data_IF_329634446150
#
_entry.id   IF_329634446150
#
_cell.length_a   1.000
_cell.length_b   1.000
_cell.length_c   1.000
_cell.angle_alpha   90.00
_cell.angle_beta   90.00
_cell.angle_gamma   90.00
#
_symmetry.space_group_name_H-M   'P 1'
#
loop_
_entity.id
_entity.type
_entity.pdbx_description
1 polymer ?
#
# COMPACT_ATOMS: atom_id res chain seq x y z
N UNK A 1 3.99 -17.22 40.89
CA UNK A 1 3.48 -18.15 39.62
C UNK A 1 3.14 -16.84 38.50
N UNK A 2 4.63 -16.58 38.14
CA UNK A 2 4.82 -15.08 37.31
C UNK A 2 3.84 -15.99 35.53
N UNK A 3 2.73 -15.34 35.48
CA UNK A 3 2.61 -15.22 34.26
C UNK A 3 2.89 -13.86 32.91
N UNK A 4 3.88 -13.16 33.38
CA UNK A 4 3.91 -11.97 32.48
C UNK A 4 5.69 -11.82 31.84
N UNK A 5 6.10 -12.98 31.40
CA UNK A 5 7.44 -13.47 30.93
C UNK A 5 7.51 -13.86 29.63
N UNK A 6 6.39 -13.54 28.77
CA UNK A 6 6.52 -14.54 27.37
C UNK A 6 5.66 -13.81 26.60
N UNK A 7 5.52 -12.27 26.88
CA UNK A 7 4.12 -11.93 25.35
C UNK A 7 5.64 -11.31 25.10
N UNK A 8 6.22 -12.26 24.12
CA UNK A 8 7.03 -12.10 23.13
C UNK A 8 7.23 -10.88 22.25
N UNK A 9 7.91 -9.55 22.28
CA UNK A 9 7.48 -8.33 22.25
C UNK A 9 7.56 -8.54 20.74
N UNK A 10 6.53 -8.09 19.59
CA UNK A 10 6.11 -8.37 18.07
C UNK A 10 7.60 -7.21 17.79
N UNK A 11 8.13 -7.73 17.05
CA UNK A 11 9.17 -7.22 16.30
C UNK A 11 8.57 -5.83 15.32
N UNK A 12 7.60 -6.62 14.70
CA UNK A 12 6.40 -5.47 14.05
C UNK A 12 5.22 -5.08 14.70
N UNK A 13 4.88 -4.34 13.59
CA UNK A 13 3.34 -3.75 14.36
C UNK A 13 2.43 -3.28 12.86
N UNK A 14 1.36 -3.20 12.84
CA UNK A 14 0.63 -2.45 11.83
C UNK A 14 -0.51 -1.59 12.33
N UNK A 15 -0.06 -0.16 11.68
CA UNK A 15 -0.36 0.58 12.07
C UNK A 15 -1.69 1.12 11.12
N UNK A 16 -2.73 1.25 11.64
CA UNK A 16 -3.99 2.05 10.78
C UNK A 16 -4.11 3.46 11.89
N UNK A 17 -5.73 3.40 11.90
CA UNK A 17 -6.26 4.34 13.20
C UNK A 17 -5.64 4.41 14.11
N UNK A 18 -5.81 2.33 14.35
CA UNK A 18 -5.57 1.77 16.08
C UNK A 18 -4.71 0.70 15.61
N UNK A 19 -3.59 0.23 16.36
CA UNK A 19 -2.56 -0.48 16.11
C UNK A 19 -3.33 -1.99 16.14
N UNK A 20 -3.23 -3.03 14.91
CA UNK A 20 -3.41 -4.10 15.14
C UNK A 20 -4.72 -4.20 14.30
N UNK A 21 -5.52 -3.17 14.07
CA UNK A 21 -6.64 -3.25 13.84
C UNK A 21 -6.79 -1.95 12.46
N UNK A 22 -7.31 -2.72 11.17
CA UNK A 22 -7.65 -1.90 9.76
C UNK A 22 -9.14 -2.16 9.61
N UNK A 23 -9.52 -0.39 9.52
CA UNK A 23 -10.67 0.14 8.84
C UNK A 23 -11.18 0.23 7.81
N UNK A 24 -11.31 -0.92 6.98
CA UNK A 24 -11.61 -1.02 5.45
C UNK A 24 -12.84 -0.02 5.04
N UNK A 25 -12.49 0.58 4.24
CA UNK A 25 -13.20 1.59 3.26
C UNK A 25 -14.25 0.84 2.04
N UNK A 26 -15.27 0.78 2.18
CA UNK A 26 -16.39 0.01 1.53
C UNK A 26 -16.94 1.41 0.57
N UNK A 27 -16.39 1.36 -0.91
CA UNK A 27 -17.34 1.56 -1.52
C UNK A 27 -18.10 0.59 -3.12
N UNK A 28 -19.36 1.56 -3.68
CA UNK A 28 -19.86 0.21 -4.19
C UNK A 28 -19.07 -0.80 -5.39
N UNK A 29 -18.22 -0.19 -5.53
CA UNK A 29 -16.94 -0.94 -6.72
C UNK A 29 -15.87 -2.01 -6.24
N UNK A 30 -15.65 -1.20 -4.74
CA UNK A 30 -14.24 -1.71 -4.41
C UNK A 30 -14.24 -1.62 -2.74
N UNK A 31 -13.52 -2.55 -2.33
CA UNK A 31 -13.05 -2.29 -0.95
C UNK A 31 -11.69 -1.35 -0.88
N UNK A 32 -11.29 -0.57 -0.26
CA UNK A 32 -9.96 -0.54 0.51
C UNK A 32 -9.36 0.48 1.42
N UNK A 33 -8.37 -0.12 1.56
CA UNK A 33 -7.45 0.74 3.00
C UNK A 33 -6.21 1.03 2.65
N UNK A 34 -5.19 1.85 3.77
CA UNK A 34 -4.04 2.11 3.32
C UNK A 34 -3.59 1.92 5.36
N UNK A 35 -2.61 1.12 5.10
CA UNK A 35 -1.33 0.81 6.29
C UNK A 35 -0.06 1.01 6.26
N UNK A 36 0.27 1.02 7.36
CA UNK A 36 2.03 0.71 7.32
C UNK A 36 1.96 -0.35 8.10
N UNK A 37 3.15 -1.09 7.93
CA UNK A 37 3.66 -2.41 8.47
C UNK A 37 5.21 -2.07 9.22
N UNK A 38 5.56 -1.44 10.43
CA UNK A 38 6.58 -0.94 10.67
C UNK A 38 7.09 -1.69 12.00
N UNK A 39 8.85 -1.25 12.28
CA UNK A 39 9.02 -2.05 12.83
C UNK A 39 8.65 -2.10 14.76
N UNK A 40 8.36 -1.89 15.75
CA UNK A 40 7.78 -2.03 17.19
C UNK A 40 8.70 -1.47 17.74
N UNK A 41 8.22 0.00 18.44
CA UNK A 41 8.84 1.01 19.06
C UNK A 41 9.63 0.46 20.12
N UNK A 42 8.89 -1.11 20.97
CA UNK A 42 9.35 -1.39 21.96
C UNK A 42 10.68 -2.60 22.06
N UNK A 43 10.16 -3.10 21.08
CA UNK A 43 11.74 -3.36 20.08
C UNK A 43 12.86 -2.85 20.02
N UNK A 44 12.74 -1.80 19.57
CA UNK A 44 13.49 -0.56 19.15
C UNK A 44 14.36 -0.50 21.08
N UNK A 45 13.45 -0.18 22.02
CA UNK A 45 13.45 0.53 22.92
C UNK A 45 14.72 -0.61 24.04
N UNK A 46 14.23 -2.26 23.86
CA UNK A 46 14.69 -2.78 24.19
C UNK A 46 16.32 -3.25 23.61
N UNK A 47 16.35 -2.78 21.94
CA UNK A 47 17.53 -3.07 21.92
C UNK A 47 18.54 -2.09 22.16
N UNK A 48 18.16 -0.79 22.48
CA UNK A 48 18.36 0.43 23.03
C UNK A 48 18.87 -0.22 24.98
N UNK A 49 18.38 -0.45 25.84
CA UNK A 49 18.25 -0.94 27.11
C UNK A 49 19.47 -1.90 26.88
N UNK A 50 19.56 -2.93 25.95
CA UNK A 50 21.23 -3.54 26.18
C UNK A 50 21.90 -3.21 25.52
N UNK A 51 22.10 -2.09 25.95
CA UNK A 51 23.30 -1.23 25.26
C UNK A 51 24.90 -2.35 25.10
N UNK A 52 25.09 -2.99 24.07
CA UNK A 52 26.49 -3.23 23.74
C UNK A 52 26.96 -3.40 22.03
N UNK A 53 25.81 -3.25 21.46
CA UNK A 53 25.91 -3.11 20.01
C UNK A 53 25.07 -2.51 19.25
N UNK A 54 25.24 -1.44 18.17
CA UNK A 54 24.10 -1.22 17.87
C UNK A 54 23.69 -2.17 16.27
N UNK A 55 23.46 -3.50 17.00
CA UNK A 55 23.73 -4.34 15.75
C UNK A 55 22.24 -4.15 15.10
N UNK A 56 22.51 -4.36 13.43
CA UNK A 56 21.83 -3.84 12.57
C UNK A 56 20.69 -4.87 12.93
N UNK A 57 19.27 -4.36 12.95
CA UNK A 57 18.09 -5.12 12.78
C UNK A 57 17.69 -4.85 11.77
N UNK A 58 16.58 -6.53 11.00
CA UNK A 58 16.18 -6.61 9.92
C UNK A 58 15.08 -7.63 10.26
N UNK A 59 14.11 -7.23 9.98
CA UNK A 59 13.07 -7.94 9.71
C UNK A 59 12.45 -8.08 7.99
N UNK A 60 12.25 -9.83 7.94
CA UNK A 60 11.75 -9.91 6.25
C UNK A 60 9.95 -9.95 7.07
N UNK A 61 9.13 -9.14 6.22
CA UNK A 61 7.82 -10.08 6.22
C UNK A 61 6.96 -10.14 4.92
N UNK A 62 5.63 -11.30 5.28
CA UNK A 62 5.17 -11.41 4.17
C UNK A 62 3.55 -10.89 4.69
N UNK A 63 2.85 -10.48 4.14
CA UNK A 63 1.13 -10.29 4.15
C UNK A 63 0.40 -11.80 3.79
N UNK A 64 -0.42 -12.35 4.45
CA UNK A 64 -1.17 -13.25 4.31
C UNK A 64 -2.68 -12.70 4.72
N UNK A 65 -3.52 -13.32 3.39
CA UNK A 65 -4.80 -13.34 3.61
C UNK A 65 -5.16 -14.65 3.57
N UNK A 66 -6.54 -14.86 4.01
CA UNK A 66 -7.04 -16.59 3.48
C UNK A 66 -7.59 -16.73 1.76
N UNK A 67 -7.49 -15.32 1.43
CA UNK A 67 -8.84 -15.34 0.44
C UNK A 67 -8.17 -14.34 -0.93
N UNK A 68 -7.99 -15.29 -2.44
CA UNK A 68 -7.04 -14.91 -2.96
C UNK A 68 -7.48 -13.71 -4.29
N UNK A 69 -8.74 -12.80 -3.18
CA UNK A 69 -9.29 -11.85 -4.26
C UNK A 69 -8.81 -10.44 -3.71
N UNK A 70 -8.32 -10.64 -3.03
CA UNK A 70 -7.46 -9.35 -2.12
C UNK A 70 -6.39 -9.40 -2.68
N UNK A 71 -5.52 -7.75 -3.14
CA UNK A 71 -4.76 -7.59 -3.66
C UNK A 71 -4.13 -6.52 -2.94
N UNK A 72 -2.65 -6.59 -2.27
CA UNK A 72 -1.65 -5.77 -2.07
C UNK A 72 -0.74 -5.07 -2.52
N UNK A 73 -0.74 -3.48 -2.66
CA UNK A 73 0.71 -3.24 -3.12
C UNK A 73 1.94 -3.83 -2.90
N UNK A 74 1.98 -4.10 -1.88
CA UNK A 74 3.45 -5.00 -1.61
C UNK A 74 3.23 -5.95 -0.74
N UNK A 75 3.54 -7.38 -1.31
CA UNK A 75 3.63 -8.70 -0.33
C UNK A 75 4.18 -9.28 0.50
N UNK A 76 5.39 -8.77 0.17
CA UNK A 76 6.85 -9.24 0.98
C UNK A 76 7.55 -7.49 0.85
N UNK A 77 8.47 -7.46 2.45
CA UNK A 77 8.89 -6.63 2.47
C UNK A 77 10.03 -6.93 3.39
N UNK A 78 11.31 -6.05 3.40
CA UNK A 78 12.34 -6.19 4.38
C UNK A 78 12.63 -4.95 4.85
N UNK A 79 11.73 -5.41 6.19
CA UNK A 79 12.25 -3.45 7.00
C UNK A 79 13.48 -4.07 7.85
N UNK A 80 13.66 -3.15 8.57
CA UNK A 80 15.60 -2.46 8.58
C UNK A 80 15.48 -1.34 9.47
N UNK A 81 16.72 -1.58 10.31
CA UNK A 81 17.11 0.13 11.27
C UNK A 81 19.05 -0.76 11.25
N UNK A 82 19.55 0.14 10.56
CA UNK A 82 21.09 -0.24 10.23
C UNK A 82 21.56 1.47 10.10
N UNK A 83 22.65 1.91 11.14
CA UNK A 83 22.97 3.43 11.19
C UNK A 83 24.14 3.28 10.48
N UNK A 84 24.81 1.82 10.27
CA UNK A 84 26.03 2.17 9.78
C UNK A 84 26.04 2.15 7.79
N UNK A 85 24.69 1.80 7.70
CA UNK A 85 24.14 1.81 6.15
C UNK A 85 24.54 2.86 5.57
N UNK A 86 24.98 2.76 4.37
CA UNK A 86 25.42 4.93 3.75
C UNK A 86 23.96 4.48 3.16
N UNK A 87 22.86 3.46 2.63
CA UNK A 87 21.43 3.23 2.15
C UNK A 87 20.51 2.52 3.15
N UNK A 88 20.17 3.68 4.65
CA UNK A 88 19.54 2.69 5.49
C UNK A 88 18.04 2.38 5.23
N UNK A 89 17.99 0.83 5.57
CA UNK A 89 16.84 0.07 5.10
C UNK A 89 15.28 0.94 5.50
N UNK A 90 14.16 0.69 4.85
CA UNK A 90 13.06 1.11 5.82
C UNK A 90 12.99 0.96 6.66
N UNK A 91 12.29 1.76 8.29
CA UNK A 91 12.17 1.15 9.07
C UNK A 91 10.22 0.76 9.06
N UNK A 92 9.43 1.03 7.68
CA UNK A 92 8.55 0.78 7.31
C UNK A 92 7.81 0.79 5.89
N UNK A 93 6.80 0.36 6.12
CA UNK A 93 6.10 0.64 4.28
C UNK A 93 4.98 0.35 4.01
N UNK A 94 4.37 1.57 3.44
CA UNK A 94 3.20 1.80 2.86
C UNK A 94 2.14 0.84 1.92
N UNK A 95 1.81 0.11 3.06
CA UNK A 95 0.48 -0.81 2.06
C UNK A 95 -1.01 -0.18 1.93
N UNK A 96 -0.98 -0.39 0.42
CA UNK A 96 -2.24 -0.47 0.11
C UNK A 96 -3.13 -1.69 -0.60
N UNK A 97 -4.34 -2.14 0.44
CA UNK A 97 -5.24 -3.05 -0.08
C UNK A 97 -6.11 -2.86 -0.77
N UNK A 98 -6.80 -3.37 -1.90
CA UNK A 98 -7.77 -3.46 -2.76
C UNK A 98 -8.09 -4.93 -2.79
N UNK A 99 -9.90 -4.93 -2.85
CA UNK A 99 -10.75 -5.91 -3.33
C UNK A 99 -11.78 -5.49 -3.34
N UNK A 100 -12.54 -6.52 -3.79
CA UNK A 100 -14.08 -6.83 -4.43
C UNK A 100 -14.89 -7.21 -3.46
N UNK A 101 -16.10 -5.90 -3.39
CA UNK A 101 -16.95 -6.05 -2.51
C UNK A 101 -17.61 -7.26 -1.85
N UNK A 102 -17.37 -8.69 -2.71
CA UNK A 102 -18.36 -10.06 -2.56
C UNK A 102 -16.98 -10.26 -1.53
N UNK A 103 -16.06 -9.93 -1.15
CA UNK A 103 -15.11 -10.70 -0.11
C UNK A 103 -15.22 -9.98 1.58
N UNK A 104 -16.83 -9.57 1.25
CA UNK A 104 -17.54 -8.75 2.61
C UNK A 104 -18.59 -10.03 2.77
N UNK A 105 -19.64 -10.11 2.10
CA UNK A 105 -20.46 -10.79 1.41
C UNK A 105 -20.07 -12.36 2.28
N UNK A 106 -19.37 -12.75 1.42
CA UNK A 106 -18.70 -14.08 2.26
C UNK A 106 -18.32 -14.48 3.57
N UNK A 107 -18.19 -13.04 4.32
CA UNK A 107 -17.44 -12.78 5.45
C UNK A 107 -16.09 -13.20 5.97
N UNK A 108 -14.98 -13.01 4.76
CA UNK A 108 -13.66 -13.70 4.79
C UNK A 108 -12.97 -13.19 4.74
N UNK A 109 -12.78 -11.43 4.73
CA UNK A 109 -11.41 -10.47 5.04
C UNK A 109 -12.29 -10.13 6.81
N UNK A 110 -11.65 -11.32 7.55
CA UNK A 110 -11.97 -10.58 9.15
C UNK A 110 -10.55 -10.52 9.40
N UNK A 111 -9.06 -10.28 9.03
CA UNK A 111 -8.31 -10.79 9.44
C UNK A 111 -6.71 -10.91 8.75
N UNK A 112 -6.04 -9.81 8.48
CA UNK A 112 -4.82 -9.94 7.78
C UNK A 112 -3.21 -10.37 8.51
N UNK A 113 -2.54 -11.71 8.42
CA UNK A 113 -1.79 -12.11 8.58
C UNK A 113 -0.58 -11.22 8.31
N UNK A 114 -0.04 -10.77 9.25
CA UNK A 114 1.80 -10.76 9.09
C UNK A 114 2.70 -11.53 9.32
N UNK A 115 3.06 -12.21 8.57
CA UNK A 115 4.09 -13.57 9.01
C UNK A 115 5.42 -12.61 8.50
N UNK A 116 6.45 -12.75 9.58
CA UNK A 116 7.87 -12.17 9.63
C UNK A 116 8.68 -12.94 10.30
N UNK A 117 10.29 -12.69 10.24
CA UNK A 117 11.43 -13.57 10.64
C UNK A 117 12.45 -12.51 10.35
N UNK A 118 13.01 -12.01 11.72
CA UNK A 118 14.65 -11.72 11.88
C UNK A 118 15.25 -12.82 11.18
N UNK A 119 15.95 -11.63 9.90
CA UNK A 119 17.00 -12.04 9.29
C UNK A 119 18.58 -11.27 9.43
N UNK A 120 19.55 -11.95 9.26
CA UNK A 120 20.85 -11.44 9.66
C UNK A 120 21.55 -10.46 8.47
N UNK A 121 22.40 -9.62 9.10
CA UNK A 121 22.74 -8.64 8.17
C UNK A 121 23.54 -8.99 6.53
N UNK A 122 23.86 -10.11 6.50
CA UNK A 122 24.38 -10.83 5.08
C UNK A 122 22.90 -11.47 4.67
N UNK A 123 21.82 -12.44 4.84
CA UNK A 123 20.74 -12.12 4.26
C UNK A 123 19.85 -10.88 4.03
N UNK A 124 19.89 -10.00 4.89
CA UNK A 124 19.26 -8.77 4.44
C UNK A 124 20.14 -8.18 3.65
N UNK A 125 21.43 -8.06 3.34
CA UNK A 125 22.16 -7.34 1.86
C UNK A 125 21.86 -7.84 1.04
N UNK A 126 21.80 -9.27 0.62
CA UNK A 126 21.26 -9.99 -0.31
C UNK A 126 20.06 -9.52 -0.70
N UNK A 127 19.12 -9.52 0.13
CA UNK A 127 17.71 -9.21 -0.32
C UNK A 127 17.30 -7.69 -0.94
N UNK A 128 18.23 -7.04 -0.17
CA UNK A 128 18.28 -5.77 -0.78
C UNK A 128 19.03 -5.70 -1.63
N UNK A 129 19.77 -5.92 -2.43
CA UNK A 129 20.73 -6.29 -4.02
C UNK A 129 19.48 -6.66 -5.00
N UNK A 130 18.51 -7.80 -4.49
CA UNK A 130 17.74 -8.17 -5.78
C UNK A 130 16.12 -7.21 -5.91
N UNK A 131 16.56 -5.48 -5.44
CA UNK A 131 15.65 -4.88 -5.59
C UNK A 131 13.90 -5.38 -5.43
N UNK A 132 13.22 -5.66 -6.04
CA UNK A 132 11.63 -5.80 -5.28
C UNK A 132 11.91 -7.02 -4.99
N UNK A 133 11.18 -7.29 -3.56
CA UNK A 133 10.82 -8.68 -3.35
C UNK A 133 9.86 -9.43 -3.13
N UNK A 134 10.28 -10.55 -4.50
CA UNK A 134 8.93 -11.61 -4.85
C UNK A 134 9.30 -12.98 -4.06
N UNK A 135 8.40 -13.35 -4.42
CA UNK A 135 7.63 -14.72 -3.25
C UNK A 135 8.78 -16.12 -3.56
N UNK A 136 9.63 -16.44 -4.89
CA UNK A 136 10.70 -17.06 -5.11
C UNK A 136 11.56 -16.88 -4.00
N UNK A 137 12.25 -15.41 -3.84
CA UNK A 137 13.33 -15.07 -2.98
C UNK A 137 12.68 -15.23 -1.85
N UNK A 138 11.76 -14.66 -1.34
CA UNK A 138 11.53 -15.09 0.04
C UNK A 138 11.07 -16.21 0.37
N UNK A 139 10.45 -16.97 -0.28
CA UNK A 139 9.99 -18.09 0.40
C UNK A 139 10.74 -19.09 1.44
N UNK A 140 12.40 -19.57 0.79
CA UNK A 140 13.00 -20.26 1.63
C UNK A 140 13.12 -19.93 3.29
N UNK A 141 13.05 -18.91 3.24
CA UNK A 141 12.97 -18.11 4.74
C UNK A 141 12.39 -18.29 5.61
N UNK A 142 10.79 -18.45 5.00
CA UNK A 142 9.87 -18.70 5.70
C UNK A 142 9.42 -20.28 6.01
N UNK A 143 10.14 -21.04 5.08
CA UNK A 143 10.41 -22.64 5.34
C UNK A 143 10.76 -23.12 6.04
N UNK A 144 12.21 -22.45 6.57
CA UNK A 144 13.41 -22.89 7.69
C UNK A 144 12.90 -22.86 9.16
N UNK A 145 11.56 -22.11 9.28
CA UNK A 145 11.04 -22.22 10.69
C UNK A 145 11.56 -20.53 11.16
N UNK A 146 10.91 -20.94 12.59
CA UNK A 146 11.03 -19.61 13.08
C UNK A 146 10.71 -17.94 12.70
N UNK A 147 9.25 -18.33 11.81
CA UNK A 147 8.26 -17.57 11.36
C UNK A 147 7.16 -17.24 12.34
N UNK A 148 7.07 -15.88 13.00
CA UNK A 148 6.40 -15.54 14.09
C UNK A 148 5.30 -14.35 13.41
N UNK A 149 3.57 -14.56 13.52
CA UNK A 149 2.77 -13.97 12.97
C UNK A 149 1.85 -12.99 13.98
N UNK A 150 1.79 -11.73 12.91
CA UNK A 150 0.71 -10.98 13.76
C UNK A 150 -0.44 -10.42 12.93
N UNK A 151 -1.40 -11.01 13.71
CA UNK A 151 -2.87 -10.73 13.26
C UNK A 151 -3.42 -9.19 13.55
N UNK A 152 -3.68 -8.92 12.32
CA UNK A 152 -4.31 -7.55 12.09
C UNK A 152 -6.16 -7.73 11.76
N UNK A 153 -7.05 -7.65 12.75
CA UNK A 153 -8.68 -7.24 12.70
C UNK A 153 -8.85 -6.40 11.67
N UNK A 154 -9.64 -6.85 10.80
CA UNK A 154 -9.90 -6.20 10.11
C UNK A 154 -11.62 -5.26 10.10
N UNK A 155 -12.29 -4.26 10.19
CA UNK A 155 -13.32 -3.85 10.34
C UNK A 155 -13.82 -3.00 8.86
N UNK A 156 -15.17 -3.21 8.81
CA UNK A 156 -15.44 -2.33 7.61
C UNK A 156 -16.73 -1.38 7.74
N UNK A 157 -16.00 0.06 6.73
CA UNK A 157 -16.57 1.39 7.13
C UNK A 157 -17.70 1.82 5.52
N UNK A 158 -18.75 1.91 5.48
CA UNK A 158 -18.96 2.74 4.53
C UNK A 158 -18.83 3.69 4.09
N UNK A 159 -17.98 4.36 2.87
CA UNK A 159 -18.02 5.61 2.12
C UNK A 159 -18.70 6.55 2.11
N UNK A 160 -18.57 7.39 3.59
CA UNK A 160 -19.54 8.14 3.76
C UNK A 160 -19.25 9.07 2.40
N UNK A 161 -20.44 9.77 1.43
CA UNK A 161 -20.41 10.63 0.19
C UNK A 161 -19.82 12.21 1.32
N UNK A 162 -18.41 12.22 1.23
CA UNK A 162 -17.60 13.46 1.82
C UNK A 162 -18.14 14.53 0.70
N UNK A 163 -19.18 15.62 0.76
CA UNK A 163 -18.89 16.47 0.22
C UNK A 163 -17.61 17.40 0.09
N UNK A 164 -17.01 17.51 -1.46
CA UNK A 164 -15.75 18.32 -1.32
C UNK A 164 -15.53 19.28 -0.45
N UNK A 165 -15.18 19.73 0.69
CA UNK A 165 -15.30 20.92 1.54
C UNK A 165 -14.01 21.02 1.01
N UNK A 166 -13.56 22.38 0.36
CA UNK A 166 -12.57 23.13 0.11
C UNK A 166 -11.90 23.42 1.09
N UNK A 167 -10.32 23.27 1.26
CA UNK A 167 -9.53 23.85 2.01
C UNK A 167 -9.74 25.57 1.52
N UNK A 168 -10.66 26.20 2.25
CA UNK A 168 -10.95 27.38 2.26
C UNK A 168 -9.82 28.21 3.63
N UNK A 169 -8.62 28.19 3.44
CA UNK A 169 -7.66 28.89 3.96
C UNK A 169 -8.26 30.41 4.68
N UNK A 170 -8.49 30.21 5.87
CA UNK A 170 -8.74 31.76 6.36
C UNK A 170 -7.87 32.41 6.89
N UNK A 171 -7.02 32.95 6.55
CA UNK A 171 -6.03 34.25 7.15
C UNK A 171 -6.65 35.01 7.59
N UNK A 172 -6.57 35.35 8.56
CA UNK A 172 -6.89 36.84 9.57
C UNK A 172 -5.95 37.91 8.65
N UNK A 173 -5.89 38.73 7.77
CA UNK A 173 -6.81 39.80 8.70
C UNK A 173 -5.75 41.10 9.19
N UNK A 174 -5.60 41.98 8.11
CA UNK A 174 -4.65 42.89 8.09
C UNK A 174 -4.95 44.06 7.07
N UNK A 175 -5.30 45.44 7.43
CA UNK A 175 -6.13 46.63 6.39
C UNK A 175 -5.02 47.34 5.54
N UNK A 176 -5.80 48.25 4.80
CA UNK A 176 -5.71 49.24 3.61
C UNK A 176 -4.80 49.22 2.51
N UNK A 177 -4.53 49.30 1.36
CA UNK A 177 -5.75 50.36 0.95
C UNK A 177 -5.46 50.18 -1.09
N UNK A 178 -6.04 51.01 -1.20
CA UNK A 178 -6.29 50.28 -2.87
C UNK A 178 -5.17 51.18 -4.13
N UNK A 179 -4.84 50.50 -4.58
CA UNK A 179 -4.12 51.04 -6.02
C UNK A 179 -4.61 50.17 -7.06
N UNK A 180 -4.75 51.22 -8.44
CA UNK A 180 -5.51 51.23 -9.89
C UNK A 180 -4.51 50.64 -10.73
N UNK A 181 -5.04 49.33 -11.32
CA UNK A 181 -4.60 49.53 -12.84
C UNK A 181 -3.56 47.92 -12.90
N UNK A 182 -4.39 47.63 -13.49
CA UNK A 182 -4.10 46.71 -14.62
C UNK A 182 -4.73 45.14 -15.44
N UNK A 183 -5.67 45.56 -16.54
CA UNK A 183 -5.98 44.63 -17.12
C UNK A 183 -6.19 43.10 -16.97
N UNK A 184 -7.45 42.05 -17.27
CA UNK A 184 -7.06 40.80 -17.65
C UNK A 184 -9.02 40.50 -17.24
N UNK A 185 -10.04 40.78 -18.72
CA UNK A 185 -9.84 39.53 -19.06
C UNK A 185 -10.97 38.52 -18.64
N UNK A 186 -12.29 38.90 -18.78
CA UNK A 186 -13.57 38.18 -18.52
C UNK A 186 -13.84 37.94 -19.69
N UNK A 187 -13.72 36.00 -20.19
CA UNK A 187 -14.41 35.52 -20.92
C UNK A 187 -14.42 33.83 -20.61
N UNK A 188 -15.97 33.93 -19.90
CA UNK A 188 -16.07 32.12 -20.06
C UNK A 188 -15.61 30.95 -20.44
N UNK A 189 -16.03 29.95 -18.80
CA UNK A 189 -16.05 28.93 -18.93
C UNK A 189 -16.48 27.97 -20.38
N UNK A 190 -16.20 26.49 -20.89
CA UNK A 190 -16.28 26.01 -21.45
C UNK A 190 -15.50 25.82 -22.69
N UNK A 191 -14.80 24.57 -22.56
CA UNK A 191 -15.24 23.46 -23.03
C UNK A 191 -14.29 22.45 -22.46
N UNK A 192 -14.65 21.80 -21.08
CA UNK A 192 -13.63 20.29 -20.80
C UNK A 192 -14.53 18.91 -20.99
N UNK A 193 -15.76 19.18 -22.25
CA UNK A 193 -16.71 18.63 -22.70
C UNK A 193 -16.08 17.13 -23.76
N UNK A 194 -14.92 18.09 -24.56
CA UNK A 194 -14.93 17.55 -25.72
C UNK A 194 -14.14 16.18 -25.86
N UNK A 195 -13.32 15.70 -24.64
CA UNK A 195 -12.43 15.05 -24.87
C UNK A 195 -12.96 13.67 -24.25
N UNK A 196 -13.96 13.11 -22.96
CA UNK A 196 -14.74 12.65 -23.08
C UNK A 196 -15.86 11.58 -24.03
N UNK A 197 -16.65 12.25 -25.15
CA UNK A 197 -17.01 12.14 -25.73
C UNK A 197 -16.55 11.54 -26.72
N UNK A 198 -15.33 11.22 -27.57
CA UNK A 198 -14.69 10.48 -28.54
C UNK A 198 -14.05 9.32 -27.87
N UNK A 199 -13.52 8.96 -27.16
CA UNK A 199 -13.85 7.79 -26.74
C UNK A 199 -15.21 6.91 -26.69
N UNK A 200 -15.99 7.61 -26.27
CA UNK A 200 -17.20 6.08 -26.59
C UNK A 200 -17.77 6.04 -27.65
N UNK A 201 -17.28 7.27 -28.54
CA UNK A 201 -18.15 6.65 -30.11
C UNK A 201 -17.14 5.78 -30.29
N UNK A 202 -15.87 5.31 -29.97
CA UNK A 202 -14.99 4.24 -31.06
C UNK A 202 -15.20 3.35 -30.26
N UNK A 203 -15.42 3.17 -28.95
CA UNK A 203 -15.96 1.86 -28.57
C UNK A 203 -16.90 0.50 -28.99
N UNK A 204 -17.86 2.18 -29.28
CA UNK A 204 -19.41 1.33 -29.73
C UNK A 204 -19.29 1.23 -31.21
N UNK A 205 -18.51 1.87 -32.10
CA UNK A 205 -18.13 1.55 -33.65
C UNK A 205 -17.55 0.42 -34.13
N UNK A 206 -16.44 -0.14 -32.80
CA UNK A 206 -15.99 -1.36 -32.83
C UNK A 206 -16.93 -2.62 -32.80
N UNK A 207 -17.88 -2.45 -31.51
CA UNK A 207 -18.65 -3.52 -31.51
C UNK A 207 -19.56 -4.11 -32.63
N UNK A 208 -19.76 -2.95 -33.38
CA UNK A 208 -20.95 -2.91 -34.59
C UNK A 208 -20.41 -4.00 -35.71
N UNK A 209 -19.05 -4.11 -35.40
CA UNK A 209 -18.32 -4.46 -36.67
C UNK A 209 -17.79 -6.08 -36.44
N UNK A 210 -17.95 -6.64 -35.39
CA UNK A 210 -17.78 -7.92 -35.34
C UNK A 210 -16.20 -8.39 -35.41
N UNK A 211 -15.43 -7.41 -35.20
CA UNK A 211 -14.20 -7.53 -35.37
C UNK A 211 -13.47 -8.32 -33.99
N UNK A 212 -13.17 -9.74 -34.26
CA UNK A 212 -12.78 -10.42 -33.39
C UNK A 212 -10.98 -9.67 -32.81
N UNK A 213 -10.94 -10.18 -31.77
CA UNK A 213 -9.19 -9.20 -31.17
C UNK A 213 -8.30 -10.14 -32.06
N UNK A 214 -8.64 -11.53 -31.98
CA UNK A 214 -7.42 -12.60 -32.62
C UNK A 214 -7.48 -12.08 -34.40
N UNK A 215 -8.05 -11.38 -35.13
CA UNK A 215 -7.65 -10.50 -36.21
C UNK A 215 -6.62 -9.33 -36.25
N UNK A 216 -6.34 -8.49 -34.99
CA UNK A 216 -5.36 -7.79 -34.99
C UNK A 216 -3.90 -8.25 -34.89
N UNK A 217 -3.69 -9.56 -34.28
CA UNK A 217 -2.81 -10.23 -33.84
C UNK A 217 -2.30 -10.52 -35.24
N UNK A 218 -2.96 -10.96 -35.84
CA UNK A 218 -2.02 -11.48 -37.61
C UNK A 218 -1.92 -10.34 -38.28
N UNK A 219 -2.45 -9.28 -38.16
CA UNK A 219 -1.65 -8.12 -39.26
C UNK A 219 -0.27 -7.76 -38.59
N UNK A 220 -0.33 -7.77 -37.42
CA UNK A 220 1.02 -6.76 -36.73
C UNK A 220 2.37 -8.32 -37.18
N UNK A 221 2.05 -9.46 -37.33
CA UNK A 221 2.99 -10.18 -38.08
C UNK A 221 3.15 -10.31 -39.41
N UNK A 222 2.82 -9.63 -39.68
CA UNK A 222 2.83 -9.97 -41.38
C UNK A 222 3.62 -8.27 -41.77
N UNK A 223 3.77 -7.61 -40.99
CA UNK A 223 4.50 -6.07 -41.33
C UNK A 223 6.29 -6.18 -40.78
N UNK A 224 6.76 -7.76 -40.50
CA UNK A 224 8.00 -7.80 -40.31
C UNK A 224 8.65 -9.06 -40.44
N UNK A 225 7.88 -9.44 -42.10
CA UNK A 225 8.53 -10.33 -42.98
C UNK A 225 8.39 -9.09 -43.97
N UNK A 226 8.21 -8.46 -44.31
CA UNK A 226 9.23 -7.91 -45.74
C UNK A 226 10.57 -6.99 -45.78
#
# INVERSE_FOLDING_TARGET
>A
MSSNAAAAASLVVVKGRREGELEITQYPTKLTCSFNVALAEEALQQQQQQQQQRDPLYVLYRLRVKESSILFSKTYGLLGRDAASPTPPSAWDSIVLYAQPAVMEMGRLSTIRVEYIAVGAAEARELLSCGELEKEVCRPFFTRGGTRHYEVKCTFRTASPTSSQKDGKRGRGGAAEPSSGSRRSTTLTVVALATTVCVLAGVVLARRRGVSLEGLARAVRRRGAE
#
